data_IF_565211130313
#
_entry.id   IF_565211130313
#
_cell.length_a   1.000
_cell.length_b   1.000
_cell.length_c   1.000
_cell.angle_alpha   90.00
_cell.angle_beta   90.00
_cell.angle_gamma   90.00
#
_symmetry.space_group_name_H-M   'P 1'
#
loop_
_entity.id
_entity.type
_entity.pdbx_description
1 polymer ?
#
# COMPACT_ATOMS: atom_id res chain seq x y z
N UNK A 1 16.79 -30.07 8.15
CA UNK A 1 15.96 -29.17 8.68
C UNK A 1 15.83 -27.70 7.99
N UNK A 2 14.81 -27.64 6.93
CA UNK A 2 14.70 -26.06 6.18
C UNK A 2 13.65 -25.33 7.12
N UNK A 3 14.26 -24.14 7.60
CA UNK A 3 13.23 -23.51 8.28
C UNK A 3 12.53 -22.63 7.64
N UNK A 4 10.98 -22.69 7.81
CA UNK A 4 10.15 -21.26 6.77
C UNK A 4 10.61 -20.24 6.89
N UNK A 5 10.64 -19.58 6.21
CA UNK A 5 10.90 -18.00 6.23
C UNK A 5 9.91 -16.91 7.43
N UNK A 6 10.68 -16.60 8.37
CA UNK A 6 9.83 -15.49 8.93
C UNK A 6 8.22 -14.64 9.00
N UNK A 7 8.41 -14.33 7.71
CA UNK A 7 7.72 -13.19 7.23
C UNK A 7 8.35 -11.80 7.44
N UNK A 8 7.72 -11.00 7.14
CA UNK A 8 8.19 -9.47 7.03
C UNK A 8 8.43 -8.69 8.24
N UNK A 9 9.22 -7.85 8.59
CA UNK A 9 8.79 -6.97 10.17
C UNK A 9 7.86 -6.57 10.33
N UNK A 10 7.19 -5.96 9.30
CA UNK A 10 5.92 -5.25 9.47
C UNK A 10 4.94 -6.16 10.20
N UNK A 11 5.04 -7.45 9.94
CA UNK A 11 4.07 -8.35 10.66
C UNK A 11 4.02 -9.00 11.80
N UNK A 12 4.56 -8.56 12.25
CA UNK A 12 5.33 -9.13 14.23
C UNK A 12 3.94 -8.52 14.72
N UNK A 13 3.81 -7.34 14.86
CA UNK A 13 2.43 -6.70 15.53
C UNK A 13 1.53 -6.83 14.80
N UNK A 14 1.21 -6.86 13.54
CA UNK A 14 -0.14 -6.88 12.35
C UNK A 14 -1.08 -7.62 13.11
N UNK A 15 -0.67 -8.99 13.38
CA UNK A 15 -1.97 -9.79 14.07
C UNK A 15 -2.70 -9.31 14.98
N UNK A 16 -1.73 -8.65 16.19
CA UNK A 16 -2.43 -8.47 17.25
C UNK A 16 -2.99 -6.86 17.15
N UNK A 17 -2.45 -6.14 16.16
CA UNK A 17 -3.94 -5.16 15.87
C UNK A 17 -4.73 -5.21 15.40
N UNK A 18 -5.17 -6.01 14.41
CA UNK A 18 -6.31 -6.27 13.98
C UNK A 18 -7.27 -6.71 14.35
N UNK A 19 -6.96 -7.32 16.01
CA UNK A 19 -8.42 -7.40 16.97
C UNK A 19 -9.09 -6.53 17.31
N UNK A 20 -8.31 -5.39 17.23
CA UNK A 20 -8.62 -4.18 17.76
C UNK A 20 -10.03 -3.78 17.10
N UNK A 21 -11.05 -3.09 17.85
CA UNK A 21 -12.11 -2.41 17.07
C UNK A 21 -12.03 -1.07 16.94
N UNK A 22 -12.24 -0.78 15.25
CA UNK A 22 -12.16 0.48 14.80
C UNK A 22 -12.95 1.19 15.18
N UNK A 23 -13.09 2.50 15.68
CA UNK A 23 -13.97 3.48 16.20
C UNK A 23 -14.47 3.96 14.75
N UNK A 24 -16.15 4.00 14.24
CA UNK A 24 -16.72 4.51 13.24
C UNK A 24 -17.49 6.02 13.40
N UNK A 25 -17.24 6.68 12.97
CA UNK A 25 -18.06 7.90 12.74
C UNK A 25 -19.24 8.27 11.37
N UNK A 26 -20.00 8.39 12.10
CA UNK A 26 -20.84 8.83 10.85
C UNK A 26 -21.44 7.54 10.03
N UNK A 27 -21.61 7.74 8.35
CA UNK A 27 -22.32 6.74 7.83
C UNK A 27 -20.87 6.71 6.50
N UNK A 28 -20.63 5.31 6.32
CA UNK A 28 -20.13 5.41 5.47
C UNK A 28 -20.98 4.24 4.15
N UNK A 29 -20.37 4.65 3.13
CA UNK A 29 -21.15 4.04 1.65
C UNK A 29 -19.90 3.57 0.77
N UNK A 30 -19.63 2.18 0.64
CA UNK A 30 -18.85 2.04 -0.19
C UNK A 30 -19.28 1.24 -1.37
N UNK A 31 -19.61 1.74 -2.49
CA UNK A 31 -19.60 1.00 -3.51
C UNK A 31 -18.61 -0.20 -4.48
N UNK A 32 -18.59 -1.22 -5.04
CA UNK A 32 -17.41 -1.96 -5.12
C UNK A 32 -17.59 -2.24 -6.37
N UNK A 33 -17.35 -2.34 -7.98
CA UNK A 33 -17.16 -2.41 -9.07
C UNK A 33 -16.57 -3.17 -9.62
N UNK A 34 -16.26 -4.73 -9.95
CA UNK A 34 -15.28 -5.42 -10.83
C UNK A 34 -15.85 -5.37 -12.60
N UNK A 35 -14.91 -4.52 -13.04
CA UNK A 35 -15.35 -4.65 -14.51
C UNK A 35 -14.28 -5.50 -15.07
N UNK A 36 -13.74 -6.38 -14.86
CA UNK A 36 -12.79 -7.57 -15.34
C UNK A 36 -11.97 -7.88 -14.17
N UNK A 37 -12.03 -8.92 -13.89
CA UNK A 37 -10.82 -10.08 -13.14
C UNK A 37 -9.30 -8.85 -12.80
N UNK A 38 -9.16 -8.04 -13.13
CA UNK A 38 -8.00 -7.54 -13.09
C UNK A 38 -8.18 -5.88 -13.39
N UNK A 39 -9.38 -5.24 -13.43
CA UNK A 39 -9.46 -4.17 -12.97
C UNK A 39 -10.88 -4.14 -12.41
N UNK A 40 -10.52 -3.14 -10.85
CA UNK A 40 -11.77 -3.27 -10.05
C UNK A 40 -11.60 -1.59 -9.82
N UNK A 41 -12.83 -0.69 -9.64
CA UNK A 41 -13.43 0.43 -9.07
C UNK A 41 -14.46 0.19 -8.00
N UNK A 42 -14.11 1.50 -6.99
CA UNK A 42 -14.90 1.99 -5.86
C UNK A 42 -15.05 3.20 -5.89
N UNK A 43 -16.29 2.95 -5.05
CA UNK A 43 -16.73 4.60 -4.98
C UNK A 43 -17.24 4.57 -3.33
N UNK A 44 -16.18 5.43 -2.60
CA UNK A 44 -17.25 5.59 -1.12
C UNK A 44 -17.37 6.93 -0.60
N UNK A 45 -18.66 7.31 -0.05
CA UNK A 45 -19.06 8.10 0.32
C UNK A 45 -18.81 7.95 1.99
N UNK A 46 -18.37 9.07 2.55
CA UNK A 46 -18.12 9.32 4.12
C UNK A 46 -19.03 10.16 4.46
N UNK A 47 -19.89 10.51 5.47
CA UNK A 47 -20.37 11.60 6.01
C UNK A 47 -20.34 11.39 7.57
N UNK A 48 -20.15 12.89 7.64
CA UNK A 48 -19.40 12.65 8.84
C UNK A 48 -20.48 13.61 9.50
N UNK A 49 -20.16 13.46 10.89
CA UNK A 49 -21.22 14.30 11.86
C UNK A 49 -20.54 15.38 12.48
N UNK A 50 -19.14 15.24 12.82
CA UNK A 50 -17.65 16.47 13.30
C UNK A 50 -17.38 17.08 12.25
N UNK A 51 -16.90 16.54 11.38
CA UNK A 51 -15.63 17.05 9.87
C UNK A 51 -17.14 16.45 8.75
N UNK A 52 -16.14 17.35 7.46
CA UNK A 52 -16.41 17.29 6.22
C UNK A 52 -17.14 16.23 5.65
N UNK A 53 -18.10 16.07 5.16
CA UNK A 53 -18.27 14.63 4.37
C UNK A 53 -17.21 14.32 3.01
N UNK A 54 -16.83 13.55 2.56
CA UNK A 54 -15.85 12.74 1.53
C UNK A 54 -16.56 11.97 0.76
N UNK A 55 -16.09 12.52 -0.63
CA UNK A 55 -16.35 11.33 -1.67
C UNK A 55 -14.75 10.66 -2.38
N UNK A 56 -14.55 9.38 -2.12
CA UNK A 56 -13.43 8.87 -2.52
C UNK A 56 -13.66 7.78 -3.87
N UNK A 57 -12.76 8.09 -5.16
CA UNK A 57 -12.88 7.63 -6.08
C UNK A 57 -11.54 6.79 -5.78
N UNK A 58 -11.88 5.06 -6.12
CA UNK A 58 -10.33 4.35 -6.58
C UNK A 58 -10.54 3.08 -7.45
N UNK A 59 -9.08 2.96 -8.00
CA UNK A 59 -9.16 2.61 -8.88
C UNK A 59 -8.47 1.33 -8.28
N UNK A 60 -8.32 0.06 -8.70
CA UNK A 60 -7.56 -0.75 -8.23
C UNK A 60 -7.26 -1.84 -9.71
N UNK A 61 -5.83 -1.75 -10.47
CA UNK A 61 -5.41 -2.86 -11.39
C UNK A 61 -4.41 -3.92 -10.93
N UNK A 62 -4.66 -5.13 -11.27
CA UNK A 62 -4.20 -5.77 -11.10
C UNK A 62 -3.14 -7.29 -12.12
N UNK A 63 -2.08 -6.92 -12.67
CA UNK A 63 -1.68 -7.43 -13.59
C UNK A 63 -2.02 -8.80 -13.98
N UNK A 64 -1.30 -9.25 -15.27
CA UNK A 64 -1.76 -10.76 -15.86
C UNK A 64 -0.50 -11.41 -15.02
N UNK A 65 0.45 -10.97 -14.78
CA UNK A 65 2.08 -12.05 -14.42
C UNK A 65 1.28 -12.59 -13.49
N UNK A 66 0.62 -13.75 -13.12
CA UNK A 66 1.07 -14.29 -11.64
C UNK A 66 1.84 -15.64 -11.59
N UNK A 67 2.62 -15.35 -10.54
CA UNK A 67 3.93 -16.16 -10.01
C UNK A 67 3.37 -17.04 -9.10
N UNK A 68 2.72 -16.70 -8.24
CA UNK A 68 1.81 -17.91 -7.32
C UNK A 68 0.39 -17.93 -7.55
N UNK A 69 -0.35 -18.71 -7.17
CA UNK A 69 -1.91 -19.26 -7.31
C UNK A 69 -3.03 -17.67 -6.34
N UNK A 70 -2.13 -16.94 -5.79
CA UNK A 70 -2.61 -15.98 -4.77
C UNK A 70 -1.53 -14.44 -4.94
N UNK A 71 -0.49 -14.52 -6.17
CA UNK A 71 -0.26 -13.15 -6.44
C UNK A 71 0.19 -12.89 -7.53
N UNK A 72 -0.12 -11.70 -7.88
CA UNK A 72 -0.15 -11.44 -9.34
C UNK A 72 -0.19 -10.13 -9.23
N UNK A 73 1.21 -9.60 -10.47
CA UNK A 73 1.44 -8.24 -10.53
C UNK A 73 1.71 -7.45 -12.20
N UNK A 74 2.03 -6.49 -11.94
CA UNK A 74 2.06 -5.46 -10.68
C UNK A 74 0.38 -5.34 -10.77
N UNK A 75 0.22 -4.60 -9.39
CA UNK A 75 -0.36 -4.12 -8.27
C UNK A 75 -0.80 -2.75 -8.38
N UNK A 76 -1.49 -1.90 -9.20
CA UNK A 76 -1.76 -0.72 -9.25
C UNK A 76 -2.83 0.15 -8.13
N UNK A 77 -3.04 0.53 -7.56
CA UNK A 77 -3.92 1.02 -6.36
C UNK A 77 -3.84 2.14 -6.71
N UNK A 78 -4.68 3.61 -7.48
CA UNK A 78 -5.09 4.88 -7.01
C UNK A 78 -6.71 4.90 -5.97
N UNK A 79 -6.48 6.18 -5.43
CA UNK A 79 -7.76 6.62 -4.42
C UNK A 79 -7.21 7.97 -4.64
N UNK A 80 -8.50 8.85 -5.06
CA UNK A 80 -8.79 10.23 -5.17
C UNK A 80 -10.00 10.64 -4.38
N UNK A 81 -9.14 11.64 -3.41
CA UNK A 81 -10.54 12.40 -2.87
C UNK A 81 -10.73 13.38 -3.67
N UNK A 82 -12.25 14.18 -3.04
CA UNK A 82 -13.05 15.05 -3.65
C UNK A 82 -12.08 16.92 -3.25
N UNK A 83 -11.16 16.63 -2.49
CA UNK A 83 -10.09 18.00 -2.61
C UNK A 83 -8.94 17.85 -3.17
N UNK A 84 -8.62 17.02 -4.30
CA UNK A 84 -7.75 16.61 -4.59
C UNK A 84 -6.47 15.71 -4.11
N UNK A 85 -6.38 15.16 -2.71
CA UNK A 85 -5.40 14.35 -2.20
C UNK A 85 -5.74 13.03 -2.92
N UNK A 86 -4.49 12.73 -3.63
CA UNK A 86 -4.38 11.28 -4.20
C UNK A 86 -3.77 10.38 -3.37
N UNK A 87 -3.70 9.19 -3.20
CA UNK A 87 -2.92 7.78 -3.00
C UNK A 87 -2.62 7.00 -3.54
N UNK A 88 -1.68 6.90 -3.90
CA UNK A 88 -1.22 5.80 -5.26
C UNK A 88 -0.35 4.97 -5.04
N UNK A 89 -0.38 3.26 -4.74
CA UNK A 89 0.52 2.54 -4.79
C UNK A 89 0.54 1.52 -5.77
N UNK A 90 1.98 1.25 -6.26
CA UNK A 90 2.78 0.51 -7.16
C UNK A 90 3.43 -0.66 -7.06
N UNK A 91 2.82 -1.87 -6.61
CA UNK A 91 3.40 -2.78 -5.98
C UNK A 91 3.91 -3.98 -7.19
N UNK A 92 5.26 -3.85 -7.31
CA UNK A 92 6.15 -4.79 -8.68
C UNK A 92 6.74 -6.02 -8.25
N UNK A 93 7.06 -7.26 -8.66
CA UNK A 93 7.78 -7.61 -8.43
C UNK A 93 8.93 -7.96 -9.66
N UNK A 94 10.01 -7.20 -9.37
CA UNK A 94 11.12 -7.37 -10.39
C UNK A 94 11.65 -8.55 -10.33
N UNK A 95 12.22 -9.31 -9.68
CA UNK A 95 12.77 -10.94 -9.68
C UNK A 95 11.85 -11.34 -8.71
N UNK A 96 12.13 -13.03 -8.58
CA UNK A 96 11.20 -13.88 -8.07
C UNK A 96 11.76 -14.13 -6.38
N UNK A 97 12.25 -13.22 -5.92
CA UNK A 97 12.60 -13.46 -4.87
C UNK A 97 12.62 -11.51 -4.15
N UNK A 98 12.39 -10.34 -5.07
CA UNK A 98 12.45 -8.94 -4.69
C UNK A 98 11.05 -8.15 -5.33
N UNK A 99 10.76 -7.79 -4.17
CA UNK A 99 9.41 -7.30 -4.49
C UNK A 99 9.62 -5.77 -3.96
N UNK A 100 9.75 -5.01 -4.99
CA UNK A 100 9.21 -3.16 -4.54
C UNK A 100 8.12 -2.64 -4.45
N UNK A 101 7.72 -1.78 -3.60
CA UNK A 101 6.53 -0.77 -3.79
C UNK A 101 6.73 0.47 -3.65
N UNK A 102 6.12 1.32 -4.26
CA UNK A 102 6.34 2.46 -4.63
C UNK A 102 4.71 3.04 -3.96
N UNK A 103 5.01 4.10 -3.06
CA UNK A 103 3.79 4.60 -2.67
C UNK A 103 4.07 6.35 -3.31
N UNK A 104 3.22 6.96 -3.31
CA UNK A 104 2.68 8.41 -3.54
C UNK A 104 1.57 8.74 -3.12
N UNK A 105 1.92 9.88 -2.02
CA UNK A 105 0.87 10.61 -1.67
C UNK A 105 0.57 12.45 -1.39
N UNK A 106 -0.49 12.68 -2.05
CA UNK A 106 -0.99 14.32 -2.31
C UNK A 106 -1.66 14.80 -0.94
N UNK A 107 -2.12 16.10 -0.68
CA UNK A 107 -2.94 16.92 -0.01
C UNK A 107 -3.10 18.21 -0.95
N UNK A 108 -4.56 17.76 -1.13
CA UNK A 108 -4.97 19.00 -1.99
C UNK A 108 -4.00 19.19 -3.09
N UNK A 109 -3.40 18.56 -3.98
CA UNK A 109 -2.58 18.67 -4.74
C UNK A 109 -1.21 19.03 -4.86
N UNK A 110 -0.79 19.24 -3.92
CA UNK A 110 0.65 19.12 -3.24
C UNK A 110 0.88 17.90 -2.84
N UNK A 111 2.29 17.77 -3.11
CA UNK A 111 3.25 16.37 -2.84
C UNK A 111 3.72 16.32 -1.60
N UNK A 112 3.13 15.88 -0.30
CA UNK A 112 3.44 15.22 0.61
C UNK A 112 4.56 14.15 1.01
N UNK A 113 4.03 12.90 0.55
CA UNK A 113 4.84 12.41 0.90
C UNK A 113 5.15 11.04 -0.36
N UNK A 114 6.18 10.46 -0.45
CA UNK A 114 6.54 9.51 -1.42
C UNK A 114 7.33 8.58 -0.77
N UNK A 115 7.26 7.69 -1.29
CA UNK A 115 8.33 6.16 -0.07
C UNK A 115 8.28 5.19 -1.30
N UNK A 116 9.52 4.79 -1.62
CA UNK A 116 10.25 3.58 -2.12
C UNK A 116 10.63 2.16 -0.94
N UNK A 117 10.19 1.17 -1.24
CA UNK A 117 10.07 0.23 -0.47
C UNK A 117 10.39 -1.14 -1.35
N UNK A 118 11.99 -1.85 -0.95
CA UNK A 118 12.56 -2.89 -1.68
C UNK A 118 12.76 -3.80 -0.50
N UNK A 119 11.72 -5.07 -0.66
CA UNK A 119 11.67 -6.17 -0.14
C UNK A 119 12.31 -7.26 -0.68
N UNK A 120 13.58 -8.39 0.32
CA UNK A 120 14.24 -9.16 -0.62
C UNK A 120 14.06 -10.38 0.37
N UNK A 121 13.03 -11.09 -0.22
CA UNK A 121 12.63 -12.80 0.44
C UNK A 121 13.36 -13.58 0.07
N UNK A 122 14.68 -14.31 1.27
CA UNK A 122 15.05 -15.17 1.04
C UNK A 122 14.35 -16.52 1.63
N UNK A 123 15.30 -17.76 1.56
CA UNK A 123 14.83 -19.01 1.60
C UNK A 123 14.19 -18.95 3.56
N UNK A 124 15.25 -18.39 4.37
CA UNK A 124 15.55 -18.25 5.76
C UNK A 124 15.56 -16.82 6.63
N UNK A 125 15.71 -16.11 5.17
CA UNK A 125 15.67 -14.77 6.05
C UNK A 125 14.97 -13.49 4.83
N UNK A 126 14.60 -12.03 5.91
CA UNK A 126 13.48 -11.73 5.07
C UNK A 126 14.54 -10.21 5.28
N UNK A 127 14.67 -9.69 4.09
CA UNK A 127 15.66 -8.13 3.89
C UNK A 127 14.27 -6.72 3.65
N UNK A 128 14.26 -5.76 4.08
CA UNK A 128 13.56 -4.91 3.80
C UNK A 128 14.25 -3.25 3.99
N UNK A 129 14.41 -2.47 2.74
CA UNK A 129 14.93 -1.54 2.66
C UNK A 129 13.71 -0.30 2.19
N UNK A 130 13.57 1.02 2.98
CA UNK A 130 12.05 2.00 2.63
C UNK A 130 13.20 2.87 2.47
N UNK A 131 13.04 3.47 1.56
CA UNK A 131 13.08 5.03 1.39
C UNK A 131 12.04 5.98 1.06
N UNK A 132 11.86 7.12 2.44
CA UNK A 132 10.86 8.00 2.56
C UNK A 132 11.70 9.30 2.69
N UNK A 133 10.44 10.09 1.67
CA UNK A 133 10.44 11.80 1.44
C UNK A 133 12.00 11.90 0.80
N UNK A 134 13.03 11.28 0.67
CA UNK A 134 14.45 11.55 -0.35
C UNK A 134 14.14 12.88 -1.25
N UNK A 135 14.85 14.31 -0.87
CA UNK A 135 14.84 15.34 -1.27
C UNK A 135 16.35 15.37 -1.63
N UNK A 136 16.72 15.51 -2.62
CA UNK A 136 18.14 15.73 -3.23
C UNK A 136 18.75 16.53 -3.54
N UNK A 137 17.61 17.79 -3.31
CA UNK A 137 18.33 19.36 -3.56
C UNK A 137 18.06 19.96 -1.73
N UNK A 138 17.59 19.14 -0.98
CA UNK A 138 17.68 19.66 0.65
C UNK A 138 18.52 19.09 1.14
N UNK A 139 18.87 17.60 0.79
CA UNK A 139 19.73 16.84 0.82
C UNK A 139 19.27 15.78 2.43
N UNK A 140 17.37 16.10 2.50
CA UNK A 140 16.87 15.46 3.81
C UNK A 140 15.68 14.20 2.71
N UNK A 141 16.21 12.94 4.13
CA UNK A 141 15.39 12.00 3.58
C UNK A 141 15.29 10.70 4.48
N UNK A 142 14.37 9.88 4.68
CA UNK A 142 14.37 8.68 5.63
C UNK A 142 14.53 7.51 4.89
N UNK A 143 15.78 7.01 5.70
CA UNK A 143 16.18 5.54 5.14
C UNK A 143 15.61 4.44 6.65
N UNK A 144 15.32 3.46 6.00
CA UNK A 144 14.76 2.13 7.59
C UNK A 144 15.31 1.62 6.53
N UNK A 145 16.06 0.24 7.16
CA UNK A 145 16.39 -1.05 6.95
C UNK A 145 15.77 -1.77 8.12
N UNK A 146 15.02 -2.90 7.36
CA UNK A 146 15.05 -4.26 8.26
C UNK A 146 15.35 -5.65 8.02
N UNK A 147 15.64 -6.45 9.08
CA UNK A 147 16.59 -7.67 8.81
C UNK A 147 16.05 -8.48 9.74
N UNK A 148 15.21 -9.82 9.27
CA UNK A 148 14.37 -10.65 10.10
C UNK A 148 15.10 -12.40 9.35
N UNK A 149 15.06 -13.06 10.87
CA UNK A 149 16.34 -14.25 10.10
C UNK A 149 15.30 -15.39 11.70
#
# INVERSE_FOLDING_TARGET
DQRPNPGTFEECHRKCKELFPIQMEGVKLTVNKGLSNHFQVNHTVALSTVGDSNYHFGATYVGTKQLSPTEAFPVLVGDMDNSGSLNAQIIHQLTNKVRSKVAFQTQQAKFVNWQVDSEFRGTDFTAAVTLGNPDILVGSGILVAHYLQ
#
